data_IF_779542091006
#
_entry.id   IF_779542091006
#
_cell.length_a   1.000
_cell.length_b   1.000
_cell.length_c   1.000
_cell.angle_alpha   90.00
_cell.angle_beta   90.00
_cell.angle_gamma   90.00
#
_symmetry.space_group_name_H-M   'P 1'
#
loop_
_entity.id
_entity.type
_entity.pdbx_description
1 polymer ?
#
# COMPACT_ATOMS: atom_id res chain seq x y z
N UNK A 1 6.52 16.49 -15.62
CA UNK A 1 5.27 16.06 -14.97
C UNK A 1 6.17 15.25 -13.75
N UNK A 2 4.87 15.15 -12.56
CA UNK A 2 5.29 14.73 -11.23
C UNK A 2 5.07 12.66 -11.31
N UNK A 3 6.35 12.60 -11.56
CA UNK A 3 6.42 10.99 -11.38
C UNK A 3 6.53 10.00 -10.22
N UNK A 4 7.17 10.69 -9.12
CA UNK A 4 7.59 10.39 -7.73
C UNK A 4 6.89 11.33 -6.62
N UNK A 5 6.12 10.74 -5.89
CA UNK A 5 5.87 11.46 -4.60
C UNK A 5 6.14 10.85 -3.46
N UNK A 6 7.37 11.51 -2.10
CA UNK A 6 7.06 11.32 -0.83
C UNK A 6 6.49 11.97 0.17
N UNK A 7 5.62 11.10 0.99
CA UNK A 7 4.42 11.85 2.00
C UNK A 7 5.13 11.52 3.25
N UNK A 8 5.21 12.33 4.39
CA UNK A 8 5.53 12.06 4.95
C UNK A 8 4.69 12.61 6.59
N UNK A 9 3.92 11.98 7.34
CA UNK A 9 3.71 12.39 8.75
C UNK A 9 2.10 13.68 8.06
N UNK A 10 1.51 13.03 7.49
CA UNK A 10 -0.04 13.70 6.59
C UNK A 10 -1.24 12.69 6.78
N UNK A 11 -1.45 12.58 7.84
CA UNK A 11 -2.70 10.83 7.98
C UNK A 11 -3.94 11.42 7.15
N UNK A 12 -4.16 12.98 7.21
CA UNK A 12 -5.85 13.46 6.38
C UNK A 12 -5.28 13.73 4.74
N UNK A 13 -4.14 13.38 4.61
CA UNK A 13 -3.78 13.75 3.15
C UNK A 13 -4.51 12.67 2.07
N UNK A 14 -5.06 13.54 0.99
CA UNK A 14 -6.27 12.74 -0.13
C UNK A 14 -5.42 12.85 -1.23
N UNK A 15 -5.01 11.95 -1.79
CA UNK A 15 -4.41 11.55 -3.36
C UNK A 15 -5.62 12.44 -4.08
N UNK A 16 -5.62 13.24 -5.00
CA UNK A 16 -5.88 13.77 -6.18
C UNK A 16 -5.46 12.53 -7.25
N UNK A 17 -6.34 12.25 -8.14
CA UNK A 17 -6.06 11.92 -9.60
C UNK A 17 -5.13 12.30 -9.88
N UNK A 18 -3.75 11.97 -9.90
CA UNK A 18 -2.62 12.15 -9.99
C UNK A 18 -2.41 10.76 -11.18
N UNK A 19 -2.37 11.06 -12.54
CA UNK A 19 -2.11 10.29 -13.42
C UNK A 19 -0.94 10.10 -13.52
N UNK A 20 -0.07 10.40 -13.73
CA UNK A 20 1.29 10.49 -13.74
C UNK A 20 2.45 10.20 -12.66
N UNK A 21 2.08 9.30 -11.34
CA UNK A 21 2.75 9.29 -10.22
C UNK A 21 3.19 7.56 -10.65
N UNK A 22 4.60 7.13 -10.41
CA UNK A 22 4.75 6.01 -10.85
C UNK A 22 5.11 5.54 -9.72
N UNK A 23 5.80 6.39 -8.80
CA UNK A 23 6.54 5.68 -7.47
C UNK A 23 5.77 6.63 -6.24
N UNK A 24 5.32 5.96 -5.20
CA UNK A 24 4.77 7.06 -3.94
C UNK A 24 5.40 6.10 -2.59
N UNK A 25 5.96 6.73 -2.19
CA UNK A 25 6.16 6.61 -0.72
C UNK A 25 5.43 7.44 0.48
N UNK A 26 4.85 6.41 1.70
CA UNK A 26 3.84 7.36 2.48
C UNK A 26 4.47 6.33 3.96
N UNK A 27 4.78 7.35 4.50
CA UNK A 27 5.57 7.13 5.73
C UNK A 27 4.13 7.94 6.54
N UNK A 28 3.69 7.67 7.50
CA UNK A 28 2.49 8.33 8.57
C UNK A 28 2.09 7.48 9.62
N UNK A 29 2.91 7.19 11.27
CA UNK A 29 2.72 7.25 12.64
C UNK A 29 0.87 7.00 12.41
N UNK A 30 0.14 7.84 12.19
CA UNK A 30 -1.49 8.18 12.49
C UNK A 30 -2.38 8.24 11.09
N UNK A 31 -1.60 7.42 9.69
CA UNK A 31 -2.71 7.15 8.86
C UNK A 31 -3.79 6.34 8.97
N UNK A 32 -5.32 6.86 8.59
CA UNK A 32 -6.41 6.31 8.53
C UNK A 32 -6.81 5.56 7.47
N UNK A 33 -7.81 4.83 7.41
CA UNK A 33 -8.44 4.06 6.32
C UNK A 33 -8.69 5.09 5.10
N UNK A 34 -9.07 6.89 5.86
CA UNK A 34 -9.13 7.15 4.58
C UNK A 34 -7.98 7.32 3.07
N UNK A 35 -6.75 7.54 4.33
CA UNK A 35 -5.55 7.86 3.17
C UNK A 35 -4.82 6.68 2.82
N UNK A 36 -5.08 5.61 3.29
CA UNK A 36 -4.81 3.86 2.34
C UNK A 36 -6.34 4.20 1.09
N UNK A 37 -7.41 4.44 1.43
CA UNK A 37 -7.97 4.33 -0.08
C UNK A 37 -7.96 5.43 -0.86
N UNK A 38 -7.56 6.56 -0.77
CA UNK A 38 -6.79 7.15 -1.70
C UNK A 38 -6.07 6.58 -2.54
N UNK A 39 -4.46 5.66 -2.24
CA UNK A 39 -3.83 5.05 -3.06
C UNK A 39 -4.16 4.84 -4.21
N UNK A 40 -5.98 3.99 -4.04
CA UNK A 40 -6.26 3.78 -5.52
C UNK A 40 -6.41 4.61 -6.60
N UNK A 41 -6.46 6.09 -6.48
CA UNK A 41 -6.50 7.01 -7.20
C UNK A 41 -5.15 7.04 -8.51
N UNK A 42 -4.19 6.47 -8.07
CA UNK A 42 -2.45 6.57 -8.91
C UNK A 42 -2.36 5.33 -9.63
N UNK A 43 -3.12 5.33 -10.63
CA UNK A 43 -3.05 4.11 -11.42
C UNK A 43 -1.73 3.79 -12.53
N UNK A 44 -0.83 4.74 -12.31
CA UNK A 44 -0.03 4.78 -12.88
C UNK A 44 0.73 4.11 -12.17
N UNK A 45 0.74 3.86 -10.87
CA UNK A 45 2.06 3.14 -10.08
C UNK A 45 2.13 1.75 -10.22
N UNK A 46 3.95 2.01 -10.35
CA UNK A 46 4.94 0.93 -10.02
C UNK A 46 5.25 0.57 -9.25
N UNK A 47 5.79 1.55 -8.36
CA UNK A 47 6.35 1.53 -6.92
C UNK A 47 5.37 1.97 -5.72
N UNK A 48 4.85 1.26 -4.99
CA UNK A 48 4.40 1.54 -3.81
C UNK A 48 5.24 1.17 -2.42
N UNK A 49 5.74 2.46 -1.34
CA UNK A 49 5.71 2.21 0.07
C UNK A 49 5.25 2.66 0.55
N UNK A 50 4.39 1.66 1.80
CA UNK A 50 3.46 2.47 2.95
C UNK A 50 4.58 1.63 4.44
N UNK A 51 4.29 2.76 5.04
CA UNK A 51 5.69 2.70 6.26
C UNK A 51 4.49 3.23 7.46
N UNK A 52 4.25 2.19 8.39
CA UNK A 52 4.58 3.18 9.75
C UNK A 52 2.67 3.35 10.62
N UNK A 53 2.12 1.85 10.31
CA UNK A 53 0.73 2.66 11.57
C UNK A 53 0.81 1.44 12.38
N UNK A 54 0.71 2.17 13.63
CA UNK A 54 0.58 1.52 15.14
C UNK A 54 -1.20 1.17 15.62
N UNK A 55 -2.08 1.85 14.49
CA UNK A 55 -3.39 1.29 14.64
C UNK A 55 -4.06 0.47 13.81
N UNK A 56 -3.22 0.34 12.55
CA UNK A 56 -4.11 -0.14 11.42
C UNK A 56 -3.86 -2.24 11.96
N UNK A 57 -5.36 -2.73 12.07
CA UNK A 57 -4.97 -4.16 11.74
C UNK A 57 -5.26 -4.76 10.33
N UNK A 58 -5.93 -4.18 9.49
CA UNK A 58 -5.28 -4.31 7.99
C UNK A 58 -5.43 -2.95 7.38
N UNK A 59 -5.10 -3.40 6.03
CA UNK A 59 -5.86 -2.43 4.70
C UNK A 59 -6.38 -2.58 3.82
N UNK A 60 -6.99 -1.41 3.55
CA UNK A 60 -8.38 -1.92 2.79
C UNK A 60 -8.64 -2.43 1.27
N UNK A 61 -9.50 -3.14 1.65
CA UNK A 61 -9.78 -4.37 0.36
C UNK A 61 -9.98 -3.40 -1.01
N UNK A 62 -10.30 -1.75 -1.08
CA UNK A 62 -9.88 -1.25 -2.10
C UNK A 62 -8.67 -0.44 -2.66
N UNK A 63 -7.89 -0.92 -1.84
CA UNK A 63 -6.55 -0.26 -2.65
C UNK A 63 -5.65 -0.58 -3.25
N UNK A 64 -6.15 -1.98 -3.47
CA UNK A 64 -5.11 -2.51 -4.40
C UNK A 64 -5.58 -3.17 -5.76
N UNK A 65 -7.17 -3.01 -5.86
CA UNK A 65 -7.68 -3.11 -7.06
C UNK A 65 -7.17 -2.35 -7.85
N UNK A 66 -7.12 -1.55 -7.97
CA UNK A 66 -6.94 -0.18 -9.25
C UNK A 66 -5.59 -0.13 -9.96
N UNK A 67 -4.49 -0.69 -8.81
CA UNK A 67 -2.99 -0.50 -8.84
C UNK A 67 -2.49 -1.95 -9.96
N UNK A 68 -3.26 -2.35 -11.29
CA UNK A 68 -2.81 -2.95 -12.00
C UNK A 68 -1.38 -2.95 -12.70
N UNK A 69 -0.88 -2.05 -12.79
CA UNK A 69 0.68 -1.76 -12.91
C UNK A 69 1.75 -1.95 -11.97
N UNK A 70 1.32 -2.09 -10.32
CA UNK A 70 2.10 -2.05 -9.77
C UNK A 70 3.06 -3.55 -9.61
N UNK A 71 4.63 -3.16 -9.87
CA UNK A 71 5.30 -4.24 -9.56
C UNK A 71 6.02 -4.38 -8.55
N UNK A 72 6.34 -3.61 -7.32
CA UNK A 72 7.50 -3.25 -6.24
C UNK A 72 6.24 -3.07 -5.24
N UNK A 73 6.29 -3.74 -4.06
CA UNK A 73 5.48 -3.04 -3.03
C UNK A 73 6.01 -3.65 -1.68
N UNK A 74 6.47 -2.33 -1.40
CA UNK A 74 6.98 -2.87 0.12
C UNK A 74 5.85 -1.87 1.69
N UNK A 75 5.69 -2.89 2.43
CA UNK A 75 5.03 -2.58 3.37
C UNK A 75 5.70 -3.33 4.43
N UNK A 76 6.08 -1.88 5.67
CA UNK A 76 6.76 -1.31 6.96
C UNK A 76 6.13 -1.07 7.93
N UNK A 77 7.00 -1.51 9.56
CA UNK A 77 6.36 -1.02 10.57
C UNK A 77 4.65 -0.70 10.97
N UNK A 78 4.30 -1.92 10.38
CA UNK A 78 3.01 -2.03 10.77
C UNK A 78 2.58 -2.99 12.42
N UNK A 79 2.68 -1.87 13.26
CA UNK A 79 2.88 -2.99 14.90
C UNK A 79 1.71 -4.41 15.17
N UNK A 80 0.48 -3.57 14.57
CA UNK A 80 -0.86 -4.30 14.94
C UNK A 80 -1.39 -4.91 13.23
N UNK A 81 -1.05 -4.91 12.92
CA UNK A 81 -1.36 -5.45 11.46
C UNK A 81 -1.34 -7.19 10.91
N UNK A 82 -2.82 -7.76 11.41
CA UNK A 82 -2.88 -9.20 11.30
C UNK A 82 -2.92 -10.02 10.03
N UNK A 83 -3.07 -9.47 9.11
CA UNK A 83 -3.64 -9.29 7.78
C UNK A 83 -3.61 -8.96 6.42
N UNK A 84 -2.89 -9.33 5.47
CA UNK A 84 -3.12 -8.68 3.87
C UNK A 84 -4.43 -8.56 3.38
N UNK A 85 -5.08 -7.58 2.95
CA UNK A 85 -6.28 -7.76 2.18
C UNK A 85 -6.51 -8.68 0.94
N UNK A 86 -7.63 -9.68 0.42
CA UNK A 86 -7.60 -10.49 -0.34
C UNK A 86 -7.09 -9.87 -1.61
N UNK A 87 -7.18 -8.50 -2.35
CA UNK A 87 -7.60 -7.86 -3.20
C UNK A 87 -5.63 -7.38 -3.32
N UNK A 88 -4.66 -8.25 -2.54
CA UNK A 88 -3.23 -8.40 -3.18
C UNK A 88 -3.27 -9.26 -4.06
N UNK A 89 -4.31 -10.43 -4.59
CA UNK A 89 -4.22 -11.16 -5.53
C UNK A 89 -4.76 -10.66 -6.49
N UNK A 90 -4.94 -9.33 -7.03
CA UNK A 90 -5.52 -8.47 -7.95
C UNK A 90 -4.12 -8.09 -8.32
N UNK A 91 -3.00 -7.98 -7.95
CA UNK A 91 -1.44 -7.19 -8.41
C UNK A 91 -0.65 -8.14 -9.42
N UNK A 92 -1.44 -8.39 -10.72
CA UNK A 92 -0.96 -9.10 -11.20
C UNK A 92 -0.16 -9.01 -11.59
N UNK A 93 0.44 -7.91 -11.54
CA UNK A 93 2.20 -6.99 -12.35
C UNK A 93 3.36 -7.37 -11.04
N UNK A 94 3.16 -7.69 -9.98
CA UNK A 94 3.90 -7.32 -9.33
C UNK A 94 5.03 -8.58 -9.36
N UNK A 95 5.99 -7.82 -8.53
CA UNK A 95 7.18 -8.82 -9.12
C UNK A 95 8.11 -8.96 -7.41
N UNK A 96 7.72 -7.86 -6.82
CA UNK A 96 8.56 -7.96 -5.73
C UNK A 96 7.59 -7.48 -4.26
N UNK A 97 6.96 -8.14 -3.20
CA UNK A 97 6.92 -7.53 -2.04
C UNK A 97 8.14 -7.55 -1.20
N UNK A 98 8.26 -6.76 -0.30
CA UNK A 98 8.26 -6.71 1.11
C UNK A 98 7.65 -6.72 1.60
N UNK A 99 7.92 -7.08 3.16
CA UNK A 99 7.09 -6.86 4.23
C UNK A 99 7.97 -7.05 5.54
N UNK A 100 8.26 -5.69 6.30
CA UNK A 100 9.45 -5.40 7.23
C UNK A 100 9.05 -5.36 8.64
N UNK A 101 9.22 -5.25 9.94
CA UNK A 101 8.73 -5.05 10.93
C UNK A 101 6.94 -5.00 11.25
N UNK A 102 6.37 -6.39 10.75
CA UNK A 102 5.12 -6.46 10.87
C UNK A 102 4.60 -7.91 11.84
N UNK A 103 5.06 -7.50 13.32
CA UNK A 103 5.34 -8.63 14.27
C UNK A 103 3.92 -9.52 14.40
N UNK A 104 2.89 -8.68 14.47
CA UNK A 104 1.41 -9.66 14.45
C UNK A 104 0.94 -10.16 13.17
N UNK A 105 1.78 -10.04 12.17
CA UNK A 105 1.11 -10.70 10.29
C UNK A 105 1.44 -11.78 10.51
N UNK A 106 0.09 -12.52 10.65
CA UNK A 106 0.40 -14.33 11.13
C UNK A 106 0.80 -15.09 9.46
N UNK A 107 -0.03 -14.47 8.51
CA UNK A 107 0.08 -15.04 7.06
C UNK A 107 -0.15 -14.00 6.01
N UNK A 108 0.35 -14.21 4.77
CA UNK A 108 -0.19 -14.18 3.61
C UNK A 108 -1.39 -14.39 2.64
N UNK A 109 -2.72 -14.15 2.54
CA UNK A 109 -3.91 -14.36 1.89
C UNK A 109 -3.46 -15.64 0.70
N UNK A 110 -3.96 -16.45 0.83
CA UNK A 110 -3.66 -17.74 0.29
C UNK A 110 -3.68 -17.41 -1.62
N UNK A 111 -4.37 -16.97 -1.88
CA UNK A 111 -5.14 -15.95 -3.02
C UNK A 111 -4.41 -15.22 -3.50
N UNK A 112 -3.40 -14.18 -2.92
CA UNK A 112 -2.76 -13.26 -3.41
C UNK A 112 -1.24 -13.32 -3.36
N UNK A 113 -0.76 -14.92 -3.63
CA UNK A 113 0.57 -14.77 -3.42
C UNK A 113 0.97 -15.87 -4.42
N UNK A 114 0.39 -16.51 -5.83
CA UNK A 114 0.82 -17.40 -6.34
C UNK A 114 2.16 -16.95 -7.47
N UNK A 115 3.16 -17.69 -7.10
CA UNK A 115 4.31 -17.84 -7.61
C UNK A 115 4.23 -17.99 -8.85
#
# INVERSE_FOLDING_TARGET
VLEELTINGCPVFVFPTLSSVMKLEAYGDKSDATFFRSIYNLRALTSLHISSNDTATSLPEEMFKSLANLKYLEISFFDNLKELPTSLASLNALKHLEIKSCPELESLPEEGVKG
#
